data_IF_508270231797
#
_entry.id   IF_508270231797
#
_cell.length_a   1.000
_cell.length_b   1.000
_cell.length_c   1.000
_cell.angle_alpha   90.00
_cell.angle_beta   90.00
_cell.angle_gamma   90.00
#
_symmetry.space_group_name_H-M   'P 1'
#
loop_
_entity.id
_entity.type
_entity.pdbx_description
1 polymer ?
#
# COMPACT_ATOMS: atom_id res chain seq x y z
N UNK A 1 -17.43 22.98 1.71
CA UNK A 1 -18.17 21.44 2.41
C UNK A 1 -17.05 21.22 3.20
N UNK A 2 -17.48 20.61 4.53
CA UNK A 2 -16.38 20.08 5.24
C UNK A 2 -16.07 18.93 5.66
N UNK A 3 -15.10 18.51 4.76
CA UNK A 3 -14.76 16.85 4.81
C UNK A 3 -14.10 16.42 6.23
N UNK A 4 -15.51 16.12 6.57
CA UNK A 4 -15.12 15.45 8.60
C UNK A 4 -14.68 13.98 7.83
N UNK A 5 -13.01 14.07 7.46
CA UNK A 5 -12.28 13.04 7.77
C UNK A 5 -12.69 11.98 9.14
N UNK A 6 -13.22 10.98 9.29
CA UNK A 6 -13.74 10.13 10.27
C UNK A 6 -12.10 9.46 10.26
N UNK A 7 -11.35 10.39 10.98
CA UNK A 7 -9.96 9.88 11.68
C UNK A 7 -10.55 8.49 12.37
N UNK A 8 -10.04 7.52 11.54
CA UNK A 8 -9.78 5.99 12.46
C UNK A 8 -9.05 6.34 13.58
N UNK A 9 -9.44 6.37 14.62
CA UNK A 9 -8.94 6.52 15.75
C UNK A 9 -8.06 5.06 15.90
N UNK A 10 -6.45 5.20 16.28
CA UNK A 10 -6.08 4.31 17.01
C UNK A 10 -6.53 2.80 16.16
N UNK A 11 -6.94 2.45 15.38
CA UNK A 11 -6.80 0.56 15.13
C UNK A 11 -5.35 0.68 14.82
N UNK A 12 -4.91 -0.66 15.82
CA UNK A 12 -3.70 -0.98 15.46
C UNK A 12 -3.86 -2.22 14.42
N UNK A 13 -2.92 -1.86 13.23
CA UNK A 13 -2.60 -3.01 12.10
C UNK A 13 -2.87 -4.01 12.44
N UNK A 14 -3.78 -4.92 11.92
CA UNK A 14 -3.65 -6.34 12.29
C UNK A 14 -3.02 -7.19 11.00
N UNK A 15 -2.96 -8.62 11.67
CA UNK A 15 -2.70 -9.02 10.55
C UNK A 15 -3.67 -9.45 9.38
N UNK A 16 -4.94 -9.34 9.47
CA UNK A 16 -5.89 -8.84 8.58
C UNK A 16 -5.62 -7.72 7.58
N UNK A 17 -5.18 -6.91 7.81
CA UNK A 17 -5.10 -5.92 7.11
C UNK A 17 -3.65 -5.89 6.22
N UNK A 18 -2.36 -6.71 6.91
CA UNK A 18 -1.65 -6.92 5.72
C UNK A 18 -2.12 -8.12 4.69
N UNK A 19 -2.56 -9.02 4.97
CA UNK A 19 -3.30 -9.98 4.12
C UNK A 19 -4.12 -9.72 3.01
N UNK A 20 -5.20 -8.76 3.40
CA UNK A 20 -6.21 -7.70 2.85
C UNK A 20 -5.12 -7.03 1.78
N UNK A 21 -4.14 -5.90 1.92
CA UNK A 21 -3.44 -5.39 1.48
C UNK A 21 -2.28 -6.53 0.40
N UNK A 22 -2.09 -6.69 0.63
CA UNK A 22 -1.27 -8.13 0.02
C UNK A 22 -2.29 -8.43 -1.68
N UNK A 23 -3.04 -8.86 -0.87
CA UNK A 23 -4.56 -9.49 -1.86
C UNK A 23 -4.73 -8.18 -2.93
N UNK A 24 -4.67 -7.54 -2.12
CA UNK A 24 -5.46 -6.32 -3.47
C UNK A 24 -4.22 -5.92 -3.84
N UNK A 25 -2.82 -5.93 -3.73
CA UNK A 25 -1.88 -5.77 -4.55
C UNK A 25 -1.82 -6.60 -5.39
N UNK A 26 -2.18 -8.06 -5.52
CA UNK A 26 -1.63 -9.23 -6.08
C UNK A 26 -2.68 -9.48 -7.16
N UNK A 27 -4.11 -8.83 -7.06
CA UNK A 27 -4.97 -9.49 -7.63
C UNK A 27 -6.03 -8.61 -8.39
N UNK A 28 -5.81 -6.91 -7.67
CA UNK A 28 -6.54 -5.79 -8.69
C UNK A 28 -5.43 -5.17 -9.47
N UNK A 29 -5.82 -5.62 -11.08
CA UNK A 29 -4.69 -4.79 -11.96
C UNK A 29 -5.10 -3.68 -12.05
N UNK A 30 -6.04 -3.04 -11.62
CA UNK A 30 -6.42 -1.32 -11.99
C UNK A 30 -5.45 -0.70 -10.85
N UNK A 31 -5.27 -1.17 -9.50
CA UNK A 31 -4.82 -0.61 -8.68
C UNK A 31 -3.53 -0.83 -8.86
N UNK A 32 -2.81 -1.86 -9.22
CA UNK A 32 -1.02 -2.13 -10.06
C UNK A 32 -0.96 -0.84 -11.20
N UNK A 33 -1.70 -0.99 -12.05
CA UNK A 33 -1.63 -0.37 -13.31
C UNK A 33 -1.79 1.59 -12.68
N UNK A 34 -2.55 1.69 -11.76
CA UNK A 34 -2.68 3.33 -11.29
C UNK A 34 -1.46 3.54 -10.23
N UNK A 35 -0.72 2.48 -9.87
CA UNK A 35 0.50 2.75 -8.89
C UNK A 35 1.65 2.78 -9.78
N UNK A 36 1.46 1.73 -11.05
CA UNK A 36 2.92 1.92 -11.98
C UNK A 36 2.63 2.90 -12.53
N UNK A 37 1.60 3.60 -13.44
CA UNK A 37 1.55 4.97 -13.87
C UNK A 37 2.17 6.16 -12.68
N UNK A 38 1.79 6.24 -11.52
CA UNK A 38 2.09 7.24 -10.49
C UNK A 38 3.29 7.30 -10.23
N UNK A 39 4.23 5.97 -10.42
CA UNK A 39 5.63 5.87 -10.62
C UNK A 39 6.41 6.21 -11.42
N UNK A 40 5.85 6.48 -12.63
CA UNK A 40 6.27 7.20 -14.06
C UNK A 40 6.53 8.80 -13.57
N UNK A 41 5.56 9.48 -12.74
CA UNK A 41 5.23 10.47 -12.58
C UNK A 41 6.02 11.20 -11.40
N UNK A 42 6.70 10.12 -10.32
CA UNK A 42 7.63 10.17 -9.09
C UNK A 42 8.19 11.57 -9.46
N UNK A 43 8.81 12.02 -10.25
CA UNK A 43 10.27 12.97 -10.34
C UNK A 43 9.54 14.30 -10.44
N UNK A 44 7.95 14.47 -10.36
CA UNK A 44 7.56 15.52 -10.65
C UNK A 44 6.64 15.71 -9.44
N UNK A 45 6.49 14.89 -8.48
CA UNK A 45 5.71 14.81 -7.40
C UNK A 45 6.72 15.02 -6.32
N UNK A 46 5.94 16.16 -4.92
CA UNK A 46 6.41 15.29 -4.06
C UNK A 46 6.79 14.41 -3.21
N UNK A 47 6.73 14.24 -1.87
CA UNK A 47 6.38 12.31 -1.34
C UNK A 47 4.63 12.57 -0.81
N UNK A 48 4.64 13.34 -0.11
CA UNK A 48 3.36 14.02 0.46
C UNK A 48 2.01 13.72 -0.79
N UNK A 49 2.44 14.21 -1.96
CA UNK A 49 1.58 13.92 -3.39
C UNK A 49 1.55 13.04 -3.87
N UNK A 50 2.80 12.11 -3.91
CA UNK A 50 2.76 10.65 -4.15
C UNK A 50 1.90 10.22 -3.34
N UNK A 51 1.92 9.84 -1.96
CA UNK A 51 1.38 9.18 -0.24
C UNK A 51 -0.39 9.07 -1.03
N UNK A 52 -0.11 10.92 -1.35
CA UNK A 52 -1.58 11.00 -1.08
C UNK A 52 -2.33 10.17 -2.65
N UNK A 53 -1.97 10.42 -3.40
CA UNK A 53 -2.48 9.58 -4.60
C UNK A 53 -2.31 8.04 -4.70
N UNK A 54 -1.91 7.75 -3.78
CA UNK A 54 -1.26 5.91 -3.82
C UNK A 54 -2.25 5.56 -2.59
N UNK A 55 -2.98 6.92 -1.64
CA UNK A 55 -3.72 6.13 -0.73
C UNK A 55 -5.26 6.63 -1.53
N UNK A 56 -5.40 7.51 -2.02
CA UNK A 56 -6.55 7.48 -3.37
C UNK A 56 -7.00 6.20 -4.03
N UNK A 57 -5.91 5.67 -4.75
CA UNK A 57 -6.17 4.43 -5.26
C UNK A 57 -5.97 3.16 -4.34
N UNK A 58 -5.71 3.15 -3.29
CA UNK A 58 -6.00 2.01 -1.92
C UNK A 58 -7.84 2.43 -2.39
N UNK A 59 -8.12 3.40 -1.59
CA UNK A 59 -9.37 3.69 -1.58
C UNK A 59 -10.56 3.88 -2.43
N UNK A 60 -10.05 3.78 -3.71
CA UNK A 60 -10.71 3.12 -4.94
C UNK A 60 -10.56 2.04 -5.26
N UNK A 61 -9.84 1.12 -4.99
CA UNK A 61 -9.96 -0.41 -4.67
C UNK A 61 -10.57 -1.14 -2.93
N UNK A 62 -11.11 -0.17 -2.44
CA UNK A 62 -12.11 -0.75 -1.35
C UNK A 62 -11.05 -0.99 0.03
N UNK A 63 -9.87 -0.17 0.04
CA UNK A 63 -9.10 -0.31 1.20
C UNK A 63 -8.55 0.96 1.68
N UNK A 64 -9.38 1.62 2.97
CA UNK A 64 -9.09 3.23 3.35
C UNK A 64 -7.90 2.73 4.45
N UNK A 65 -6.90 3.46 4.56
CA UNK A 65 -5.61 3.43 4.77
C UNK A 65 -5.21 4.88 5.09
N UNK A 66 -4.92 4.85 6.37
CA UNK A 66 -3.84 6.23 6.81
C UNK A 66 -1.84 6.48 5.83
N UNK A 67 -1.75 7.57 5.57
CA UNK A 67 -0.14 7.29 5.17
C UNK A 67 0.81 6.41 6.00
N UNK A 68 0.41 6.81 7.32
CA UNK A 68 1.52 5.42 8.25
C UNK A 68 1.19 4.04 8.31
N UNK A 69 -0.24 3.91 7.84
CA UNK A 69 -0.34 2.19 7.84
C UNK A 69 -0.05 2.02 6.58
N UNK A 70 0.01 2.86 5.53
CA UNK A 70 0.36 2.23 3.99
C UNK A 70 2.17 2.39 4.27
N UNK A 71 2.72 3.04 4.66
CA UNK A 71 3.98 2.60 5.03
C UNK A 71 4.60 1.52 6.05
N UNK A 72 3.84 1.44 6.63
CA UNK A 72 4.03 0.09 7.53
C UNK A 72 3.83 -0.83 6.78
N UNK A 73 2.94 -0.96 5.51
CA UNK A 73 2.48 -2.55 5.06
C UNK A 73 3.09 -3.01 4.16
N UNK A 74 3.62 -1.55 3.25
CA UNK A 74 4.71 -1.82 2.43
C UNK A 74 5.94 -2.29 2.95
N UNK A 75 6.61 -1.72 4.38
CA UNK A 75 7.43 -2.23 4.74
C UNK A 75 7.47 -3.58 4.79
N UNK A 76 6.14 -4.18 5.81
CA UNK A 76 6.05 -5.45 5.60
C UNK A 76 5.75 -6.35 4.68
N UNK A 77 5.47 -6.02 3.49
CA UNK A 77 5.71 -6.88 2.17
C UNK A 77 6.91 -6.95 1.40
N UNK A 78 7.45 -6.02 1.79
CA UNK A 78 9.13 -5.98 1.17
C UNK A 78 9.78 -6.94 2.07
N UNK A 79 9.73 -6.92 3.79
CA UNK A 79 10.47 -8.07 4.35
C UNK A 79 9.67 -9.41 4.30
N UNK A 80 8.50 -9.38 3.81
CA UNK A 80 7.78 -10.76 3.60
C UNK A 80 8.55 -11.10 2.22
N UNK A 81 8.83 -10.60 1.30
CA UNK A 81 8.99 -10.48 -0.15
C UNK A 81 10.94 -11.17 -0.19
N UNK A 82 11.72 -10.32 0.95
CA UNK A 82 12.99 -10.92 1.27
C UNK A 82 13.07 -12.14 1.84
N UNK A 83 12.32 -12.60 2.62
CA UNK A 83 11.85 -13.68 3.61
C UNK A 83 11.73 -14.66 2.88
N UNK A 84 10.70 -14.65 1.36
CA UNK A 84 10.14 -15.75 0.61
C UNK A 84 11.77 -15.88 -0.62
N UNK A 85 12.33 -14.97 -1.51
CA UNK A 85 13.36 -14.91 -2.08
C UNK A 85 14.44 -15.88 -1.24
N UNK A 86 14.27 -15.51 -0.04
CA UNK A 86 15.61 -16.13 0.33
C UNK A 86 15.46 -17.61 1.09
N UNK A 87 14.43 -18.15 0.87
CA UNK A 87 14.03 -19.75 0.99
C UNK A 87 14.10 -20.06 -0.43
N UNK A 88 13.75 -19.20 -1.50
CA UNK A 88 13.75 -19.96 -2.95
C UNK A 88 15.03 -20.05 -2.91
N UNK A 89 16.18 -19.60 -2.73
CA UNK A 89 17.61 -19.51 -2.85
C UNK A 89 18.42 -20.49 -2.02
N UNK A 90 17.72 -21.02 -1.20
CA UNK A 90 18.75 -22.37 -0.56
C UNK A 90 17.58 -23.28 -0.71
N UNK A 91 17.03 -23.33 -1.75
CA UNK A 91 16.01 -24.64 -2.02
C UNK A 91 17.00 -25.49 -2.92
N UNK A 92 18.25 -24.69 -3.56
CA UNK A 92 18.78 -25.51 -4.83
C UNK A 92 20.25 -25.79 -4.31
#
# INVERSE_FOLDING_TARGET
MKWFHRKKKNQSLHFEDAARFNWALDTNQKLRDGIAELAEQFPRLTEEEYIQRVLELFQRAGLELTGEELKMLLALRRETDRILLRKNQKGE
#
